data_IF_649467165755
#
_entry.id   IF_649467165755
#
_cell.length_a   1.000
_cell.length_b   1.000
_cell.length_c   1.000
_cell.angle_alpha   90.00
_cell.angle_beta   90.00
_cell.angle_gamma   90.00
#
_symmetry.space_group_name_H-M   'P 1'
#
loop_
_entity.id
_entity.type
_entity.pdbx_description
1 polymer ?
#
# COMPACT_ATOMS: atom_id res chain seq x y z
N UNK A 1 -7.85 19.32 0.56
CA UNK A 1 -8.35 18.23 -0.96
C UNK A 1 -7.26 18.39 -1.42
N UNK A 2 -7.23 17.26 -1.92
CA UNK A 2 -5.95 16.08 -2.96
C UNK A 2 -5.49 17.12 -4.08
N UNK A 3 -5.17 17.56 -4.48
CA UNK A 3 -4.16 18.20 -5.73
C UNK A 3 -3.41 17.78 -6.32
N UNK A 4 -3.54 16.82 -7.31
CA UNK A 4 -2.72 15.98 -8.16
C UNK A 4 -2.40 16.37 -9.19
N UNK A 5 -1.11 16.87 -9.63
CA UNK A 5 0.51 17.03 -10.55
C UNK A 5 -0.41 16.44 -12.13
N UNK A 6 -0.49 17.45 -12.71
CA UNK A 6 -1.02 17.36 -13.93
C UNK A 6 -0.68 16.11 -15.05
N UNK A 7 0.39 15.61 -14.20
CA UNK A 7 1.14 14.29 -14.90
C UNK A 7 0.71 13.17 -13.98
N UNK A 8 -0.51 13.11 -13.21
CA UNK A 8 -1.08 12.44 -12.12
C UNK A 8 -1.37 11.20 -12.75
N UNK A 9 -0.96 10.17 -13.25
CA UNK A 9 -1.35 9.32 -13.50
C UNK A 9 -2.22 8.35 -12.76
N UNK A 10 -2.97 7.02 -12.68
CA UNK A 10 -3.20 6.22 -12.15
C UNK A 10 -3.79 4.83 -12.38
N UNK A 11 -3.11 3.64 -12.08
CA UNK A 11 -3.49 2.89 -12.62
C UNK A 11 -4.56 1.91 -11.90
N UNK A 12 -5.62 1.13 -12.49
CA UNK A 12 -6.83 0.31 -11.68
C UNK A 12 -6.69 -1.07 -12.79
N UNK A 13 -6.33 -1.90 -11.80
CA UNK A 13 -5.82 -3.61 -12.52
C UNK A 13 -7.50 -4.14 -11.58
N UNK A 14 -8.31 -4.74 -12.32
CA UNK A 14 -9.50 -5.21 -11.70
C UNK A 14 -10.15 -6.46 -13.34
N UNK A 15 -10.51 -7.19 -12.64
CA UNK A 15 -11.04 -8.31 -13.68
C UNK A 15 -12.32 -8.33 -14.01
N UNK A 16 -13.05 -7.37 -13.11
CA UNK A 16 -14.59 -7.06 -13.32
C UNK A 16 -14.59 -5.15 -14.06
N UNK A 17 -14.77 -5.57 -15.61
CA UNK A 17 -14.70 -3.97 -16.27
C UNK A 17 -15.66 -3.07 -16.10
N UNK A 18 -16.67 -3.83 -15.20
CA UNK A 18 -17.77 -2.69 -14.43
C UNK A 18 -17.00 -1.99 -13.03
N UNK A 19 -16.48 -2.69 -12.32
CA UNK A 19 -15.55 -2.14 -11.00
C UNK A 19 -14.45 -1.29 -11.24
N UNK A 20 -13.85 -1.65 -12.53
CA UNK A 20 -12.97 -0.72 -12.89
C UNK A 20 -12.95 0.77 -13.73
N UNK A 21 -14.30 0.42 -13.83
CA UNK A 21 -14.88 1.60 -14.56
C UNK A 21 -15.56 2.58 -13.69
N UNK A 22 -16.00 1.54 -12.12
CA UNK A 22 -16.39 3.06 -11.48
C UNK A 22 -14.99 3.64 -11.28
N UNK A 23 -14.24 2.62 -10.30
CA UNK A 23 -13.28 2.75 -9.75
C UNK A 23 -12.40 4.01 -9.80
N UNK A 24 -12.25 4.00 -11.48
CA UNK A 24 -11.54 4.70 -12.51
C UNK A 24 -12.87 6.09 -12.25
N UNK A 25 -13.90 5.86 -12.39
CA UNK A 25 -14.63 7.25 -12.43
C UNK A 25 -14.84 8.04 -10.80
N UNK A 26 -14.43 7.07 -9.78
CA UNK A 26 -13.95 7.86 -8.33
C UNK A 26 -12.77 8.32 -8.41
N UNK A 27 -11.65 8.42 -9.10
CA UNK A 27 -10.65 8.77 -9.25
C UNK A 27 -10.87 9.86 -9.96
N UNK A 28 -11.47 10.13 -11.38
CA UNK A 28 -11.93 11.37 -12.10
C UNK A 28 -12.45 12.26 -11.21
N UNK A 29 -13.27 11.98 -10.08
CA UNK A 29 -13.90 12.90 -9.12
C UNK A 29 -12.83 13.35 -8.00
N UNK A 30 -11.72 12.93 -7.78
CA UNK A 30 -10.89 13.09 -7.12
C UNK A 30 -9.86 14.25 -8.01
N UNK A 31 -9.85 14.44 -9.34
CA UNK A 31 -9.30 15.10 -10.27
C UNK A 31 -8.24 14.55 -10.65
N UNK A 32 -8.41 12.91 -10.76
CA UNK A 32 -7.29 12.67 -11.49
C UNK A 32 -7.77 12.30 -12.60
N UNK A 33 -7.72 12.90 -13.27
CA UNK A 33 -8.10 12.46 -14.78
C UNK A 33 -7.46 11.45 -15.51
N UNK A 34 -6.01 10.87 -15.47
CA UNK A 34 -5.39 10.20 -16.62
C UNK A 34 -5.41 8.75 -15.31
N UNK A 35 -6.35 7.57 -16.05
CA UNK A 35 -6.36 6.57 -15.43
C UNK A 35 -6.54 5.80 -16.52
N UNK A 36 -5.09 4.56 -16.25
CA UNK A 36 -5.18 3.28 -17.36
C UNK A 36 -6.11 2.01 -16.33
N UNK A 37 -7.34 1.79 -17.21
CA UNK A 37 -7.80 0.35 -16.55
C UNK A 37 -7.22 -0.92 -17.48
N UNK A 38 -6.79 -2.30 -16.33
CA UNK A 38 -6.54 -3.58 -17.13
C UNK A 38 -7.12 -4.39 -16.54
N UNK A 39 -7.42 -5.47 -17.11
CA UNK A 39 -8.27 -6.32 -16.55
C UNK A 39 -7.37 -8.11 -16.20
N UNK A 40 -6.05 -7.93 -16.42
CA UNK A 40 -5.58 -9.30 -15.91
C UNK A 40 -4.30 -9.02 -15.39
N UNK A 41 -3.45 -9.88 -15.07
CA UNK A 41 -1.91 -9.61 -14.87
C UNK A 41 -0.80 -9.18 -15.73
N UNK A 42 -1.23 -9.79 -17.11
CA UNK A 42 0.09 -9.70 -18.56
C UNK A 42 -0.81 -8.22 -18.22
N UNK A 43 -1.34 -7.84 -18.77
CA UNK A 43 -1.36 -6.09 -18.88
C UNK A 43 -1.29 -5.22 -17.95
N UNK A 44 -1.61 -5.79 -16.21
CA UNK A 44 -1.05 -4.83 -15.54
C UNK A 44 0.66 -4.73 -15.49
N UNK A 45 1.05 -5.96 -15.62
CA UNK A 45 2.93 -5.54 -15.81
C UNK A 45 3.12 -5.09 -16.89
N UNK A 46 3.01 -5.06 -18.09
CA UNK A 46 2.66 -4.57 -19.34
C UNK A 46 2.82 -3.17 -19.33
N UNK A 47 1.29 -2.76 -18.47
CA UNK A 47 1.10 -1.32 -18.02
C UNK A 47 1.91 -0.67 -17.11
N UNK A 48 2.67 -1.61 -15.94
CA UNK A 48 3.79 -0.93 -15.38
C UNK A 48 5.21 -1.12 -16.18
N UNK A 49 5.60 -1.19 -17.32
CA UNK A 49 6.77 -1.46 -18.16
C UNK A 49 7.00 -0.20 -19.49
N UNK A 50 5.54 0.42 -19.23
CA UNK A 50 5.23 1.47 -20.32
C UNK A 50 5.17 2.74 -20.03
N UNK A 51 4.31 2.79 -18.70
CA UNK A 51 4.09 3.99 -18.08
C UNK A 51 4.63 4.14 -16.65
N UNK A 52 4.78 5.77 -15.92
CA UNK A 52 4.62 5.74 -14.74
C UNK A 52 3.44 5.58 -14.33
N UNK A 53 3.28 5.58 -13.06
CA UNK A 53 2.46 5.82 -12.21
C UNK A 53 2.59 6.17 -10.41
N UNK A 54 1.93 7.14 -10.57
CA UNK A 54 1.60 7.88 -9.05
C UNK A 54 1.01 7.01 -8.04
N UNK A 55 -0.30 6.00 -8.56
CA UNK A 55 -0.97 5.15 -7.78
C UNK A 55 -1.03 3.89 -8.59
N UNK A 56 -1.26 2.89 -7.77
CA UNK A 56 -2.15 1.91 -8.52
C UNK A 56 -3.48 0.95 -7.45
N UNK A 57 -4.45 0.68 -8.21
CA UNK A 57 -5.40 0.41 -6.98
C UNK A 57 -5.10 -0.96 -8.32
N UNK A 58 -5.27 -2.38 -7.27
CA UNK A 58 -4.91 -3.69 -7.79
C UNK A 58 -6.12 -4.38 -7.22
N UNK A 59 -6.92 -5.28 -7.79
CA UNK A 59 -7.57 -6.32 -7.25
C UNK A 59 -6.74 -7.50 -6.96
N UNK A 60 -7.16 -7.86 -5.32
CA UNK A 60 -6.48 -8.72 -5.06
C UNK A 60 -6.91 -10.07 -5.44
N UNK A 61 -8.44 -10.72 -6.42
CA UNK A 61 -7.98 -11.68 -7.06
C UNK A 61 -7.05 -11.76 -8.38
N UNK A 62 -6.93 -10.49 -9.13
CA UNK A 62 -5.63 -10.84 -9.64
C UNK A 62 -4.35 -11.56 -9.21
N UNK A 63 -4.23 -11.35 -7.58
CA UNK A 63 -3.19 -12.05 -7.86
C UNK A 63 -3.58 -13.79 -7.53
N UNK A 64 -2.75 -14.15 -8.08
CA UNK A 64 -2.96 -15.60 -8.48
C UNK A 64 -2.74 -16.39 -6.59
N UNK A 65 -3.75 -16.90 -6.31
CA UNK A 65 -3.49 -17.52 -5.05
C UNK A 65 -3.55 -16.91 -3.82
N UNK A 66 -3.54 -15.24 -3.88
CA UNK A 66 -3.13 -14.07 -2.78
C UNK A 66 -2.15 -14.32 -2.56
N UNK A 67 -0.75 -14.83 -3.41
CA UNK A 67 0.66 -14.73 -3.21
C UNK A 67 1.06 -13.29 -3.91
N UNK A 68 0.01 -12.45 -4.31
CA UNK A 68 0.78 -11.06 -4.92
C UNK A 68 1.88 -11.10 -5.43
N UNK A 69 2.36 -12.12 -6.18
CA UNK A 69 3.51 -12.20 -6.92
C UNK A 69 4.20 -10.82 -8.13
N UNK A 70 3.27 -10.68 -8.67
CA UNK A 70 3.29 -9.67 -9.85
C UNK A 70 3.74 -8.27 -8.80
N UNK A 71 3.44 -8.31 -7.60
CA UNK A 71 3.78 -7.13 -6.44
C UNK A 71 4.98 -7.39 -6.40
N UNK A 72 5.33 -8.37 -5.68
CA UNK A 72 6.89 -8.57 -5.31
C UNK A 72 8.12 -8.54 -6.24
N UNK A 73 7.74 -8.99 -7.86
CA UNK A 73 8.52 -8.81 -9.04
C UNK A 73 8.86 -7.36 -9.21
N UNK A 74 7.42 -6.36 -8.58
CA UNK A 74 8.06 -4.75 -8.89
C UNK A 74 8.63 -4.32 -7.74
N UNK A 75 8.44 -4.88 -7.09
CA UNK A 75 9.63 -4.07 -5.45
C UNK A 75 11.04 -5.09 -5.88
N UNK A 76 11.05 -5.62 -6.71
CA UNK A 76 12.31 -6.50 -6.27
C UNK A 76 13.23 -6.11 -7.57
N UNK A 77 12.34 -5.61 -8.76
CA UNK A 77 13.08 -5.12 -10.33
C UNK A 77 13.80 -4.05 -9.74
N UNK A 78 15.45 -4.26 -9.90
CA UNK A 78 16.18 -2.89 -9.90
C UNK A 78 15.95 -2.21 -11.27
N UNK A 79 16.04 -1.06 -11.20
CA UNK A 79 15.73 0.06 -11.90
C UNK A 79 13.92 0.39 -12.94
N UNK A 80 13.55 -0.33 -11.79
CA UNK A 80 12.45 0.30 -12.46
C UNK A 80 11.26 1.32 -11.76
N UNK A 81 11.22 1.82 -12.47
CA UNK A 81 10.29 3.42 -12.62
C UNK A 81 9.38 3.48 -11.39
N UNK A 82 8.79 2.38 -11.48
CA UNK A 82 7.21 2.10 -10.34
C UNK A 82 7.33 1.55 -9.26
N UNK A 83 8.73 0.96 -8.95
CA UNK A 83 9.75 0.21 -7.95
C UNK A 83 8.55 0.91 -6.48
N UNK A 84 8.81 2.13 -6.42
CA UNK A 84 8.48 2.76 -4.75
C UNK A 84 6.44 3.31 -5.12
N UNK A 85 5.97 2.99 -5.98
CA UNK A 85 4.48 3.65 -6.71
C UNK A 85 3.63 2.73 -5.59
N UNK A 86 2.79 3.92 -4.78
CA UNK A 86 1.84 3.49 -4.06
C UNK A 86 0.47 2.98 -4.53
N UNK A 87 0.88 1.78 -4.00
CA UNK A 87 -0.79 0.82 -4.07
C UNK A 87 -1.43 0.54 -3.36
N UNK A 88 -2.84 0.46 -3.57
CA UNK A 88 -4.15 0.32 -2.82
C UNK A 88 -4.47 -1.45 -3.25
N UNK A 89 -4.66 -2.44 -2.44
CA UNK A 89 -5.16 -3.64 -2.46
C UNK A 89 -6.45 -3.53 -2.43
N UNK A 90 -7.40 -3.91 -3.11
CA UNK A 90 -8.89 -4.11 -3.15
C UNK A 90 -9.57 -5.52 -3.09
N UNK A 91 -10.49 -5.90 -2.67
CA UNK A 91 -10.92 -7.09 -2.12
C UNK A 91 -12.48 -7.41 -1.61
N UNK A 92 -12.86 -7.86 -2.38
CA UNK A 92 -14.72 -8.01 -1.87
C UNK A 92 -14.22 -9.24 -0.30
N UNK A 93 -13.87 -9.86 -0.09
CA UNK A 93 -13.73 -11.08 1.11
C UNK A 93 -12.56 -10.79 1.58
N UNK A 94 -11.69 -9.61 2.20
CA UNK A 94 -10.94 -9.91 2.92
C UNK A 94 -10.22 -11.02 3.68
N UNK A 95 -9.42 -12.09 4.03
CA UNK A 95 -9.02 -12.63 5.11
C UNK A 95 -7.87 -11.84 5.72
N UNK A 96 -7.43 -12.54 7.18
CA UNK A 96 -6.76 -11.62 7.61
C UNK A 96 -5.11 -12.18 6.86
N UNK A 97 -5.21 -13.63 6.32
CA UNK A 97 -3.73 -14.02 5.49
C UNK A 97 -3.69 -13.34 4.57
N UNK A 98 -4.76 -12.96 3.84
CA UNK A 98 -5.00 -11.94 2.65
C UNK A 98 -4.31 -10.93 2.76
N UNK A 99 -4.35 -9.86 3.85
CA UNK A 99 -4.22 -8.95 3.86
C UNK A 99 -2.59 -9.11 4.42
N UNK A 100 -2.21 -9.53 5.16
CA UNK A 100 -0.92 -10.30 5.44
C UNK A 100 -0.04 -10.46 4.29
N UNK A 101 -0.16 -11.42 3.59
CA UNK A 101 -0.01 -11.70 2.24
C UNK A 101 0.43 -10.46 1.46
N UNK A 102 -0.92 -9.51 1.14
CA UNK A 102 -0.56 -8.47 0.55
C UNK A 102 0.58 -7.06 1.18
N UNK A 103 0.68 -6.91 2.77
CA UNK A 103 1.21 -6.53 3.16
C UNK A 103 2.82 -7.06 2.81
N UNK A 104 2.82 -8.52 2.92
CA UNK A 104 4.37 -8.71 2.70
C UNK A 104 5.04 -8.64 1.57
N UNK A 105 4.15 -8.53 0.64
CA UNK A 105 4.82 -8.38 -0.90
C UNK A 105 4.78 -6.79 -0.84
N UNK A 106 4.38 -5.96 -0.62
CA UNK A 106 4.54 -4.44 -0.45
C UNK A 106 3.71 -4.17 -0.87
N UNK A 107 2.44 -3.96 -1.02
CA UNK A 107 1.12 -2.72 -0.83
C UNK A 107 0.97 -1.99 0.52
N UNK A 108 1.06 -0.62 -0.23
CA UNK A 108 0.77 0.18 0.59
C UNK A 108 -0.20 0.30 1.67
N UNK A 109 -1.61 0.34 1.29
CA UNK A 109 -2.77 -0.09 1.81
C UNK A 109 -3.81 -0.75 0.78
N UNK A 110 -4.98 -1.28 1.88
CA UNK A 110 -5.75 -2.07 1.60
C UNK A 110 -7.30 -1.78 1.74
N UNK A 111 -8.09 -1.84 0.68
CA UNK A 111 -9.71 -1.35 0.55
C UNK A 111 -10.54 -2.80 0.52
N UNK A 112 -11.54 -2.53 1.52
CA UNK A 112 -12.52 -3.95 1.27
C UNK A 112 -13.58 -3.61 0.60
N UNK A 113 -14.08 -4.13 -0.47
CA UNK A 113 -15.32 -3.50 -2.12
C UNK A 113 -16.20 -4.21 -0.72
N UNK A 114 -17.83 -3.36 -0.89
CA UNK A 114 -17.54 -1.94 -1.80
C UNK A 114 -16.98 -1.09 -0.73
N UNK A 115 -16.35 -0.05 -1.21
CA UNK A 115 -15.45 1.34 -0.93
C UNK A 115 -16.27 2.57 -1.46
N UNK A 116 -16.46 3.81 -0.76
CA UNK A 116 -16.91 5.35 -1.80
C UNK A 116 -15.44 5.69 -1.93
N UNK A 117 -15.46 7.05 -2.75
CA UNK A 117 -14.41 8.20 -3.35
C UNK A 117 -13.54 8.55 -1.95
N UNK A 118 -14.68 8.83 -0.92
CA UNK A 118 -14.03 9.02 0.50
C UNK A 118 -13.08 8.21 1.02
N UNK A 119 -12.90 6.93 0.92
CA UNK A 119 -11.89 5.67 1.24
C UNK A 119 -11.15 5.84 0.66
N UNK A 120 -10.49 6.03 -0.80
CA UNK A 120 -9.82 6.31 -1.47
C UNK A 120 -9.07 7.72 -0.86
N UNK A 121 -9.82 8.96 -1.23
CA UNK A 121 -9.42 10.55 -0.90
C UNK A 121 -8.53 10.20 0.55
N UNK A 122 -9.05 9.60 1.55
CA UNK A 122 -8.38 9.14 2.92
C UNK A 122 -6.62 8.56 2.63
N UNK A 123 -7.09 7.72 1.66
CA UNK A 123 -5.59 6.95 1.72
C UNK A 123 -4.47 7.92 0.88
N UNK A 124 -5.20 8.55 -0.12
CA UNK A 124 -4.06 9.44 -1.23
C UNK A 124 -3.78 10.55 -0.04
N UNK A 125 -4.70 11.36 0.82
CA UNK A 125 -4.17 12.06 1.94
C UNK A 125 -2.91 11.56 3.10
N UNK A 126 -2.97 10.09 3.15
CA UNK A 126 -2.27 9.63 3.67
C UNK A 126 -0.50 9.52 3.53
N UNK A 127 -0.39 9.38 1.83
CA UNK A 127 0.37 9.26 1.23
C UNK A 127 0.95 10.43 1.02
N UNK A 128 0.07 11.87 1.05
CA UNK A 128 1.07 12.90 1.27
C UNK A 128 1.24 13.49 2.90
N UNK A 129 0.37 12.91 3.33
CA UNK A 129 1.13 13.67 4.78
C UNK A 129 2.36 12.99 5.51
N UNK A 130 2.60 11.76 4.90
CA UNK A 130 3.84 10.67 5.24
C UNK A 130 3.90 9.98 4.46
N UNK A 131 4.97 9.43 3.36
CA UNK A 131 5.81 8.39 2.57
C UNK A 131 4.81 7.25 3.44
N UNK A 132 5.02 7.03 4.81
CA UNK A 132 3.87 5.74 5.46
C UNK A 132 3.71 6.42 6.82
N UNK A 133 2.56 5.75 7.34
CA UNK A 133 2.36 5.29 8.20
C UNK A 133 1.02 4.14 7.17
N UNK A 134 0.76 2.83 7.81
CA UNK A 134 -0.58 1.97 7.58
C UNK A 134 -1.72 2.51 8.17
N UNK A 135 -2.99 2.24 7.27
CA UNK A 135 -4.55 2.70 7.57
C UNK A 135 -5.05 1.27 7.81
N UNK A 136 -5.31 0.30 8.05
CA UNK A 136 -6.57 -0.40 7.88
C UNK A 136 -8.06 0.09 7.94
N UNK A 137 -8.56 0.33 6.58
CA UNK A 137 -9.76 0.33 6.86
C UNK A 137 -10.58 -0.39 7.52
N UNK A 138 -11.37 -0.02 8.38
CA UNK A 138 -12.73 -0.90 9.18
C UNK A 138 -12.75 -2.39 8.86
N UNK A 139 -12.11 -2.81 9.71
CA UNK A 139 -12.20 -4.06 10.20
C UNK A 139 -10.79 -4.49 10.84
N UNK A 140 -10.90 -4.20 11.92
CA UNK A 140 -9.68 -4.38 12.99
C UNK A 140 -9.28 -5.96 12.89
N UNK A 141 -8.17 -6.21 13.10
CA UNK A 141 -7.43 -7.64 13.69
C UNK A 141 -6.29 -7.22 12.86
N UNK A 142 -4.95 -6.84 14.16
CA UNK A 142 -3.65 -7.43 14.01
C UNK A 142 -2.99 -6.74 15.01
N UNK A 143 -2.19 -7.26 16.21
CA UNK A 143 -1.21 -6.52 16.97
C UNK A 143 -0.23 -5.66 16.39
N UNK A 144 -0.65 -4.52 17.12
CA UNK A 144 0.74 -3.40 16.96
C UNK A 144 1.72 -4.04 17.08
N UNK A 145 2.88 -4.16 15.93
CA UNK A 145 4.15 -4.58 16.14
C UNK A 145 5.23 -3.23 16.07
N UNK A 146 4.72 -2.16 16.22
CA UNK A 146 5.63 -1.08 16.24
C UNK A 146 5.54 -0.28 18.20
N UNK A 147 5.40 -0.78 18.84
CA UNK A 147 5.86 -0.46 20.61
C UNK A 147 7.18 -1.31 20.69
N UNK A 148 7.97 -1.72 20.05
CA UNK A 148 8.81 -1.62 21.24
C UNK A 148 9.25 -0.33 21.69
N UNK A 149 8.65 -0.09 23.04
CA UNK A 149 9.57 1.37 23.45
C UNK A 149 11.39 0.75 23.87
N UNK A 150 12.01 1.54 23.43
CA UNK A 150 13.38 1.99 23.75
C UNK A 150 13.26 2.95 24.95
N UNK A 151 12.35 2.22 26.02
CA UNK A 151 13.01 2.76 27.02
C UNK A 151 14.15 3.16 27.67
N UNK A 152 14.61 4.13 27.53
CA UNK A 152 16.04 4.23 27.78
C UNK A 152 16.30 4.23 29.59
N UNK A 153 16.79 3.43 30.01
CA UNK A 153 17.24 3.55 31.68
C UNK A 153 18.16 4.87 31.54
N UNK A 154 17.99 5.64 32.74
CA UNK A 154 18.72 6.71 33.22
C UNK A 154 19.01 5.90 34.77
N UNK A 155 20.43 6.06 34.78
CA UNK A 155 21.16 5.61 35.97
C UNK A 155 21.95 4.87 36.54
N UNK A 156 23.34 4.58 36.85
CA UNK A 156 23.92 5.52 37.55
C UNK A 156 24.76 5.51 37.48
N UNK A 157 26.40 6.09 36.97
CA UNK A 157 27.35 6.18 36.97
C UNK A 157 28.00 6.55 38.97
N UNK A 158 28.39 5.26 39.53
CA UNK A 158 29.14 5.02 40.75
C UNK A 158 30.83 4.71 40.25
N UNK A 159 31.30 5.79 40.43
CA UNK A 159 32.47 5.48 40.45
C UNK A 159 33.31 5.36 42.00
N UNK A 160 34.39 4.22 41.84
CA UNK A 160 35.32 4.13 43.15
C UNK A 160 35.07 3.28 44.21
N UNK A 161 36.01 2.30 44.25
CA UNK A 161 36.27 2.39 45.45
C UNK A 161 36.53 0.89 45.82
N UNK A 162 37.61 0.53 46.45
CA UNK A 162 37.69 -0.71 47.11
C UNK A 162 38.18 -2.26 47.49
N UNK A 163 39.97 -2.42 47.04
CA UNK A 163 40.37 -3.51 47.56
C UNK A 163 39.55 -4.58 48.23
N UNK A 164 40.52 -5.90 48.19
CA UNK A 164 40.48 -7.36 48.70
C UNK A 164 40.69 -7.23 50.37
N UNK A 165 39.91 -8.15 51.25
CA UNK A 165 40.63 -9.51 51.89
C UNK A 165 39.31 -11.12 51.57
N UNK A 166 39.82 -11.91 51.52
CA UNK A 166 40.80 -12.82 52.75
C UNK A 166 41.23 -14.06 51.84
#
# INVERSE_FOLDING_TARGET
>A
MFNPSPDFRALVADRSLHMAGLVAEMLRSLRIRQVDTVHDCPAAASAFATHLYRLALIDAELAAEGDFAGIRALRQADQQRNRDVPIIAMAAAPSAALIAAARDAGVSEFLRKPFSVQHIALRLAAFEAAPRPFVAAQGYAGPDRRRRTVSGAPGRRAADGGSQPS
#
